data_IF_060109535403
#
_entry.id   IF_060109535403
#
_cell.length_a   1.000
_cell.length_b   1.000
_cell.length_c   1.000
_cell.angle_alpha   90.00
_cell.angle_beta   90.00
_cell.angle_gamma   90.00
#
_symmetry.space_group_name_H-M   'P 1'
#
loop_
_entity.id
_entity.type
_entity.pdbx_description
1 polymer ?
#
# COMPACT_ATOMS: atom_id res chain seq x y z
N UNK A 1 -4.60 11.11 32.56
CA UNK A 1 -6.19 10.74 31.65
C UNK A 1 -4.71 10.31 30.38
N UNK A 2 -4.93 8.87 29.80
CA UNK A 2 -4.73 8.46 29.01
C UNK A 2 -5.70 8.86 27.59
N UNK A 3 -4.96 9.41 26.56
CA UNK A 3 -5.70 9.93 25.67
C UNK A 3 -5.66 8.66 24.59
N UNK A 4 -6.62 7.90 25.07
CA UNK A 4 -7.12 6.16 24.07
C UNK A 4 -6.79 6.92 22.39
N UNK A 5 -5.60 6.76 21.66
CA UNK A 5 -5.58 7.18 20.27
C UNK A 5 -6.92 6.27 19.91
N UNK A 6 -7.93 6.99 18.92
CA UNK A 6 -8.68 6.73 18.54
C UNK A 6 -8.79 5.54 17.46
N UNK A 7 -8.85 3.97 17.63
CA UNK A 7 -9.11 3.38 16.69
C UNK A 7 -9.18 3.41 15.44
N UNK A 8 -8.25 3.20 14.71
CA UNK A 8 -8.93 3.73 12.92
C UNK A 8 -10.24 3.42 12.78
N UNK A 9 -10.95 3.89 11.96
CA UNK A 9 -12.53 3.73 11.97
C UNK A 9 -12.61 2.26 11.04
N UNK A 10 -11.36 2.22 10.41
CA UNK A 10 -11.39 0.74 9.65
C UNK A 10 -10.54 0.09 9.60
N UNK A 11 -10.87 -0.89 9.81
CA UNK A 11 -9.56 -2.24 10.03
C UNK A 11 -9.94 -3.84 8.94
N UNK A 12 -8.79 -4.10 8.08
CA UNK A 12 -8.77 -5.15 7.78
C UNK A 12 -7.73 -6.31 7.80
N UNK A 13 -7.99 -6.83 8.43
CA UNK A 13 -7.60 -8.54 9.56
C UNK A 13 -7.88 -9.26 7.83
N UNK A 14 -6.81 -10.21 8.52
CA UNK A 14 -6.91 -11.67 7.76
C UNK A 14 -7.40 -11.37 6.27
N UNK A 15 -7.36 -10.86 5.16
CA UNK A 15 -8.14 -10.79 4.40
C UNK A 15 -7.64 -10.94 3.07
N UNK A 16 -7.97 -11.85 2.15
CA UNK A 16 -7.29 -11.93 0.56
C UNK A 16 -8.09 -10.89 0.10
N UNK A 17 -7.26 -9.66 -0.93
CA UNK A 17 -7.72 -8.97 -2.07
C UNK A 17 -7.10 -8.80 -3.65
N UNK A 18 -7.49 -10.04 -4.26
CA UNK A 18 -6.95 -10.35 -5.26
C UNK A 18 -7.58 -10.10 -6.65
N UNK A 19 -6.76 -9.65 -7.61
CA UNK A 19 -6.95 -9.43 -9.01
C UNK A 19 -8.23 -8.54 -9.17
N UNK A 20 -8.15 -7.12 -8.56
CA UNK A 20 -8.80 -6.07 -8.46
C UNK A 20 -7.98 -4.88 -9.42
N UNK A 21 -8.93 -4.34 -10.17
CA UNK A 21 -8.44 -3.51 -11.07
C UNK A 21 -9.32 -1.89 -10.91
N UNK A 22 -8.55 -1.03 -10.66
CA UNK A 22 -8.96 0.25 -10.99
C UNK A 22 -8.68 1.09 -12.25
N UNK A 23 -9.67 1.72 -12.83
CA UNK A 23 -9.65 2.21 -14.08
C UNK A 23 -9.01 3.32 -14.49
N UNK A 24 -8.52 4.02 -15.39
CA UNK A 24 -7.86 4.96 -15.86
C UNK A 24 -8.18 6.17 -15.08
N UNK A 25 -7.17 7.16 -14.79
CA UNK A 25 -6.78 8.00 -13.68
C UNK A 25 -7.46 7.81 -12.33
N UNK A 26 -7.65 6.41 -11.85
CA UNK A 26 -7.55 5.66 -10.59
C UNK A 26 -6.81 4.87 -9.93
N UNK A 27 -7.08 4.84 -8.62
CA UNK A 27 -5.43 4.70 -7.88
C UNK A 27 -6.26 3.54 -6.89
N UNK A 28 -5.26 2.45 -6.38
CA UNK A 28 -5.38 1.71 -5.35
C UNK A 28 -6.52 0.43 -6.25
N UNK A 29 -5.39 -1.03 -6.55
CA UNK A 29 -6.24 -1.33 -7.81
C UNK A 29 -7.32 -2.22 -6.93
N UNK A 30 -6.51 -2.85 -5.09
CA UNK A 30 -7.05 -3.34 -4.34
C UNK A 30 -7.69 -2.61 -3.13
N UNK A 31 -7.19 -1.40 -2.61
CA UNK A 31 -7.67 -0.48 -1.89
C UNK A 31 -6.84 1.42 -2.38
N UNK A 32 -7.99 2.45 -2.36
CA UNK A 32 -7.86 3.57 -1.90
C UNK A 32 -8.58 3.82 -0.86
N UNK A 33 -7.66 4.64 -0.30
CA UNK A 33 -8.27 5.70 1.21
C UNK A 33 -7.72 6.99 0.92
N UNK A 34 -8.19 7.63 1.94
CA UNK A 34 -8.04 8.90 2.26
C UNK A 34 -8.26 9.10 4.10
N UNK A 35 -8.44 8.27 4.27
CA UNK A 35 -8.49 8.12 6.12
C UNK A 35 -7.72 7.19 6.25
N UNK A 36 -7.30 7.32 7.90
CA UNK A 36 -6.23 6.28 8.19
C UNK A 36 -7.18 4.87 8.39
N UNK A 37 -6.58 3.83 8.15
CA UNK A 37 -6.73 2.39 8.06
C UNK A 37 -5.81 1.47 8.75
N UNK A 38 -5.99 0.49 9.79
CA UNK A 38 -5.20 -0.71 9.83
C UNK A 38 -5.35 -1.59 9.29
N UNK A 39 -4.54 -2.33 8.78
CA UNK A 39 -4.21 -3.63 7.56
C UNK A 39 -3.02 -4.42 8.12
N UNK A 40 -3.63 -5.56 8.79
CA UNK A 40 -3.25 -6.99 9.39
C UNK A 40 -3.53 -8.03 9.15
N UNK A 41 -2.62 -8.78 8.77
CA UNK A 41 -1.98 -9.98 8.12
C UNK A 41 -2.94 -10.23 7.38
N UNK A 42 -3.05 -9.39 6.10
CA UNK A 42 -3.61 -9.58 4.78
C UNK A 42 -2.74 -9.40 3.49
N UNK A 43 -3.22 -10.03 2.50
CA UNK A 43 -2.85 -10.33 1.07
C UNK A 43 -3.42 -9.29 0.09
N UNK A 44 -2.66 -8.81 -0.45
CA UNK A 44 -2.66 -7.97 -1.93
C UNK A 44 -1.86 -8.30 -3.47
N UNK A 45 -2.92 -9.40 -3.75
CA UNK A 45 -2.35 -10.53 -5.10
C UNK A 45 -2.54 -9.57 -6.41
N UNK A 46 -1.90 -9.39 -7.64
CA UNK A 46 -2.46 -9.35 -8.52
C UNK A 46 -3.50 -8.08 -9.03
N UNK A 47 -3.49 -6.90 -8.47
CA UNK A 47 -4.05 -5.77 -8.44
C UNK A 47 -3.49 -4.97 -9.18
N UNK A 48 -4.45 -4.14 -9.63
CA UNK A 48 -3.90 -3.11 -10.80
C UNK A 48 -4.33 -1.89 -10.83
N UNK A 49 -3.91 -0.92 -11.00
CA UNK A 49 -4.42 0.64 -11.00
C UNK A 49 -3.67 1.69 -11.45
N UNK A 50 -3.92 2.79 -11.77
CA UNK A 50 -3.29 3.94 -12.61
C UNK A 50 -1.84 4.12 -11.79
N UNK A 51 -2.49 4.33 -10.43
CA UNK A 51 -1.12 4.74 -9.20
C UNK A 51 -1.30 3.65 -7.88
N UNK A 52 -0.67 3.56 -7.58
CA UNK A 52 -0.56 2.33 -6.31
C UNK A 52 -1.67 0.88 -6.72
N UNK A 53 -0.38 -0.06 -6.92
CA UNK A 53 -1.42 -1.51 -7.85
C UNK A 53 -2.35 -1.87 -7.00
N UNK A 54 -1.58 -2.14 -6.21
CA UNK A 54 -2.73 -2.80 -4.85
C UNK A 54 -2.89 -1.06 -3.90
N UNK A 55 -2.06 -0.98 -3.75
CA UNK A 55 -2.29 0.10 -2.33
C UNK A 55 -2.09 1.36 -2.77
N UNK A 56 -3.25 2.29 -2.04
CA UNK A 56 -2.99 4.07 -2.30
C UNK A 56 -3.31 4.78 -1.39
N UNK A 57 -2.51 5.19 -0.37
CA UNK A 57 -2.80 5.73 1.06
C UNK A 57 -3.02 7.20 0.39
N UNK A 58 -3.85 7.86 -0.03
CA UNK A 58 -3.63 9.62 -0.32
C UNK A 58 -3.71 10.38 0.75
N UNK A 59 -3.66 11.66 0.58
CA UNK A 59 -3.50 12.71 1.34
C UNK A 59 -4.80 12.60 2.34
N UNK A 60 -4.54 12.86 3.78
CA UNK A 60 -5.25 12.66 4.65
C UNK A 60 -5.44 11.01 5.29
N UNK A 61 -4.61 9.77 5.11
CA UNK A 61 -4.90 8.86 5.24
C UNK A 61 -3.55 8.91 6.09
N UNK A 62 -3.08 9.55 6.87
CA UNK A 62 -2.04 9.88 7.99
C UNK A 62 -2.44 8.60 9.43
N UNK A 63 -1.19 7.96 9.60
CA UNK A 63 -1.49 7.35 10.55
C UNK A 63 -2.02 6.18 10.24
N UNK A 64 -2.15 5.62 9.10
CA UNK A 64 -1.82 4.18 8.62
C UNK A 64 -0.95 3.42 8.86
N UNK A 65 -1.37 2.32 9.17
CA UNK A 65 -0.82 1.04 9.73
C UNK A 65 -0.75 -0.39 8.95
N UNK A 66 0.27 -0.40 8.54
CA UNK A 66 -0.16 -1.82 7.74
C UNK A 66 0.79 -2.82 8.54
N UNK A 67 0.71 -3.93 8.81
CA UNK A 67 1.37 -5.30 9.75
C UNK A 67 1.05 -6.50 9.02
N UNK A 68 2.23 -7.30 9.04
CA UNK A 68 2.58 -8.83 8.86
C UNK A 68 1.74 -9.09 7.00
N UNK A 69 1.44 -7.83 6.28
CA UNK A 69 0.78 -7.82 5.16
C UNK A 69 1.75 -8.42 3.83
N UNK A 70 1.21 -8.87 3.19
CA UNK A 70 1.70 -9.48 1.77
C UNK A 70 1.20 -8.67 0.77
N UNK A 71 1.66 -7.89 -0.05
CA UNK A 71 1.93 -7.52 -1.20
C UNK A 71 2.47 -8.10 -2.22
N UNK A 72 2.04 -8.57 -3.29
CA UNK A 72 2.80 -9.37 -4.76
C UNK A 72 2.11 -9.61 -5.77
N UNK A 73 2.84 -9.25 -6.58
CA UNK A 73 2.48 -9.61 -8.30
C UNK A 73 1.45 -8.56 -8.88
N UNK A 74 1.31 -7.30 -8.07
CA UNK A 74 0.46 -6.08 -8.57
C UNK A 74 1.24 -5.06 -9.19
N UNK A 75 0.24 -4.29 -9.93
CA UNK A 75 0.70 -3.43 -11.10
C UNK A 75 0.37 -2.05 -11.26
N UNK A 76 1.21 -1.13 -11.53
CA UNK A 76 0.62 0.40 -11.50
C UNK A 76 0.94 0.71 -13.12
N UNK A 77 0.55 1.67 -13.29
CA UNK A 77 0.96 2.16 -14.67
C UNK A 77 1.90 3.72 -14.50
N UNK A 78 1.63 4.35 -13.20
CA UNK A 78 2.46 5.64 -12.96
C UNK A 78 3.29 5.90 -12.21
N UNK A 79 2.98 4.75 -10.76
CA UNK A 79 3.61 4.90 -9.49
C UNK A 79 3.01 4.02 -8.71
N UNK A 80 4.32 3.06 -7.87
CA UNK A 80 4.04 2.25 -6.71
C UNK A 80 3.35 0.87 -7.30
N UNK A 81 4.41 -0.14 -7.96
CA UNK A 81 3.56 -0.70 -8.73
C UNK A 81 2.92 -1.91 -7.38
N UNK A 82 3.31 -1.98 -6.06
CA UNK A 82 2.38 -2.52 -5.06
C UNK A 82 1.72 -1.53 -4.40
N UNK A 83 2.52 -0.80 -3.45
CA UNK A 83 2.18 0.38 -2.60
C UNK A 83 2.65 1.92 -3.12
N UNK A 84 1.18 2.99 -3.31
CA UNK A 84 1.71 3.97 -3.36
C UNK A 84 1.53 4.99 -1.81
N UNK A 85 2.18 5.43 -0.88
CA UNK A 85 2.07 6.18 -0.16
C UNK A 85 2.05 7.95 0.02
N UNK A 86 1.23 8.59 -0.29
CA UNK A 86 1.18 9.89 -0.42
C UNK A 86 0.72 10.94 0.98
N UNK A 87 0.54 9.96 2.30
CA UNK A 87 0.68 10.36 3.94
C UNK A 87 1.34 9.59 4.48
N UNK A 88 1.67 9.38 5.69
CA UNK A 88 2.75 8.95 6.77
C UNK A 88 1.88 7.84 7.00
N UNK A 89 2.61 6.62 7.06
CA UNK A 89 1.80 5.51 7.02
C UNK A 89 3.11 4.14 7.29
N UNK A 90 2.99 3.93 8.54
CA UNK A 90 3.58 2.68 9.43
C UNK A 90 3.29 1.29 8.67
N UNK A 91 4.51 1.14 8.47
CA UNK A 91 4.76 -0.51 7.49
C UNK A 91 5.66 -1.33 8.29
N UNK A 92 5.24 -2.16 9.42
CA UNK A 92 5.42 -3.37 10.15
C UNK A 92 5.21 -4.53 9.37
N UNK A 93 6.36 -5.31 9.30
CA UNK A 93 7.01 -6.73 8.78
C UNK A 93 5.71 -7.37 7.32
N UNK A 94 6.22 -6.40 6.72
CA UNK A 94 6.05 -6.12 5.27
C UNK A 94 6.74 -6.69 4.25
N UNK A 95 6.09 -7.37 3.22
CA UNK A 95 6.58 -8.34 2.41
C UNK A 95 6.01 -7.69 0.87
N UNK A 96 7.12 -6.98 -0.33
CA UNK A 96 6.57 -6.74 -1.30
C UNK A 96 7.10 -7.20 -2.51
N UNK A 97 6.73 -8.08 -3.03
CA UNK A 97 7.35 -8.99 -3.83
C UNK A 97 6.78 -9.11 -5.66
N UNK A 98 7.83 -8.86 -6.41
CA UNK A 98 7.16 -8.72 -8.18
C UNK A 98 5.99 -7.65 -8.32
N UNK A 99 5.86 -6.74 -7.90
CA UNK A 99 5.37 -6.05 -7.81
C UNK A 99 6.14 -4.94 -9.32
N UNK A 100 5.39 -4.53 -10.33
CA UNK A 100 5.88 -3.47 -11.05
C UNK A 100 5.23 -2.10 -11.64
N UNK A 101 6.14 -1.47 -12.07
CA UNK A 101 5.25 -0.19 -12.79
C UNK A 101 5.84 -0.38 -14.65
N UNK A 102 4.46 0.03 -15.08
CA UNK A 102 4.47 -0.24 -16.94
C UNK A 102 5.41 0.93 -17.51
N UNK A 103 5.31 2.46 -16.80
CA UNK A 103 6.03 3.10 -17.62
C UNK A 103 7.42 3.47 -16.94
N UNK A 104 8.39 3.05 -17.48
CA UNK A 104 9.72 3.10 -17.32
C UNK A 104 10.19 4.87 -16.97
N UNK A 105 9.48 5.31 -17.09
CA UNK A 105 9.56 7.07 -16.64
C UNK A 105 9.59 6.92 -14.98
N UNK A 106 8.79 5.82 -14.75
CA UNK A 106 8.21 6.02 -13.61
C UNK A 106 9.01 5.73 -12.15
N UNK A 107 8.56 5.88 -11.17
CA UNK A 107 9.44 4.92 -9.97
C UNK A 107 8.92 3.71 -8.69
N UNK A 108 9.47 3.60 -8.09
CA UNK A 108 8.68 2.51 -7.02
C UNK A 108 8.01 1.72 -7.56
N UNK A 109 8.57 0.28 -8.27
CA UNK A 109 7.96 -0.59 -8.94
C UNK A 109 7.50 -1.76 -7.49
N UNK A 110 7.80 -2.00 -6.34
CA UNK A 110 7.05 -2.20 -5.31
C UNK A 110 6.75 -1.35 -4.65
N UNK A 111 7.54 -0.23 -3.98
CA UNK A 111 6.65 1.14 -2.78
C UNK A 111 7.31 2.51 -3.89
N UNK A 112 6.01 3.10 -3.45
CA UNK A 112 6.75 4.83 -3.92
C UNK A 112 5.95 5.75 -2.89
N UNK A 113 6.62 6.27 -2.63
CA UNK A 113 6.88 7.12 -1.77
C UNK A 113 6.48 9.00 -1.90
N UNK A 114 5.40 10.00 -1.44
CA UNK A 114 5.41 10.71 -1.91
C UNK A 114 5.94 11.57 -0.38
N UNK A 115 5.25 11.06 0.55
CA UNK A 115 5.42 11.59 2.17
C UNK A 115 6.05 10.95 3.09
N UNK A 116 6.26 10.88 4.03
CA UNK A 116 7.19 10.42 5.54
C UNK A 116 6.82 8.91 5.37
N UNK A 117 6.32 8.12 4.47
CA UNK A 117 5.63 6.78 4.36
C UNK A 117 7.31 5.82 5.55
N UNK A 118 6.82 5.33 6.31
CA UNK A 118 8.27 4.86 7.09
C UNK A 118 7.85 3.31 7.93
N UNK A 119 9.18 2.56 8.11
CA UNK A 119 8.85 1.77 8.88
C UNK A 119 9.45 1.66 9.90
N UNK A 120 8.75 1.32 11.05
CA UNK A 120 8.56 1.84 12.19
C UNK A 120 10.24 1.15 12.91
N UNK A 121 10.22 -0.75 12.87
CA UNK A 121 11.17 -1.37 13.58
C UNK A 121 11.23 -2.64 13.17
N UNK A 122 10.67 -3.14 11.79
CA UNK A 122 10.63 -4.50 11.26
C UNK A 122 11.24 -4.61 9.90
N UNK A 123 11.95 -5.77 9.45
CA UNK A 123 11.96 -5.60 8.17
C UNK A 123 10.97 -5.46 7.20
N UNK A 124 11.07 -5.28 5.92
CA UNK A 124 10.70 -3.87 4.89
C UNK A 124 10.87 -4.87 3.75
N UNK A 125 10.79 -6.50 3.59
CA UNK A 125 11.29 -7.16 2.52
C UNK A 125 10.31 -6.53 0.92
N UNK A 126 11.82 -6.46 -0.09
CA UNK A 126 11.57 -5.85 -1.16
C UNK A 126 11.94 -6.94 -2.01
N UNK A 127 11.46 -7.42 -2.59
CA UNK A 127 12.29 -8.17 -3.94
C UNK A 127 11.59 -8.52 -5.49
N UNK A 128 12.28 -8.68 -6.69
CA UNK A 128 11.82 -9.09 -7.48
C UNK A 128 10.76 -7.85 -8.15
N UNK A 129 11.06 -6.66 -7.50
CA UNK A 129 9.73 -5.42 -8.08
C UNK A 129 10.53 -4.83 -8.77
N UNK A 130 10.05 -4.07 -9.85
CA UNK A 130 10.33 -3.09 -10.93
C UNK A 130 10.13 -1.98 -11.27
#
# INVERSE_FOLDING_TARGET
>A
MANEAEEPLLSIDQSLVVANSAGNDSSGGGMHTQRPVTINNSAFLRNSAERGGALHFAAGSDGSILKGTSVEGNTAVEAGGGVLCNAAVDLDEMTLTHNSVLDPASTGGALAVSSSCGTTERPLTVSHSY
#
